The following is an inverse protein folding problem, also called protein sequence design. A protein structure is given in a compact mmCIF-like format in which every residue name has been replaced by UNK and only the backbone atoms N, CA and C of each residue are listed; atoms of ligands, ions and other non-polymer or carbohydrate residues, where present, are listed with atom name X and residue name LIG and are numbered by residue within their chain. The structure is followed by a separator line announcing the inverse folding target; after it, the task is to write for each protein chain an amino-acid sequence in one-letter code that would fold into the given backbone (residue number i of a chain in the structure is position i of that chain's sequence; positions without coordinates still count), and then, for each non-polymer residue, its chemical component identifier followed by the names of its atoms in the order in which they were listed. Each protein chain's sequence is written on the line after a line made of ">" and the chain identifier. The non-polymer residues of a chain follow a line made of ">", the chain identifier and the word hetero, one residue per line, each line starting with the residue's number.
data_IF_039891912140
#
_entry.id   IF_039891912140
#
_cell.length_a   1.000
_cell.length_b   1.000
_cell.length_c   1.000
_cell.angle_alpha   90.00
_cell.angle_beta   90.00
_cell.angle_gamma   90.00
#
_symmetry.space_group_name_H-M   'P 1'
#
loop_
_entity.id
_entity.type
_entity.pdbx_description
1 polymer ?
#
# COMPACT_ATOMS: atom_id res chain seq x y z
N UNK A 1 -11.71 -11.35 16.00
CA UNK A 1 -11.68 -12.71 15.49
C UNK A 1 -12.42 -12.14 14.20
N UNK A 2 -11.88 -12.72 12.82
CA UNK A 2 -12.59 -12.45 11.70
C UNK A 2 -14.05 -12.97 11.65
N UNK A 3 -14.94 -12.27 10.95
CA UNK A 3 -16.66 -12.47 10.91
C UNK A 3 -16.86 -13.45 9.80
N UNK A 4 -16.85 -14.74 9.64
CA UNK A 4 -17.17 -15.56 8.61
C UNK A 4 -18.34 -15.18 7.73
N UNK A 5 -19.01 -14.71 8.06
CA UNK A 5 -20.66 -14.41 7.81
C UNK A 5 -21.10 -13.23 7.65
N UNK A 6 -21.78 -12.33 6.61
CA UNK A 6 -21.90 -11.09 7.14
C UNK A 6 -23.73 -11.01 6.64
N UNK A 7 -24.29 -10.00 7.19
CA UNK A 7 -25.69 -9.83 6.70
C UNK A 7 -25.73 -8.15 5.78
N UNK A 8 -25.49 -8.80 4.02
CA UNK A 8 -25.42 -8.05 2.97
C UNK A 8 -27.35 -7.79 2.72
N UNK A 9 -27.17 -6.41 2.69
CA UNK A 9 -28.44 -5.96 1.78
C UNK A 9 -28.00 -5.37 0.53
N UNK A 10 -28.77 -6.08 -0.47
CA UNK A 10 -28.60 -5.71 -2.08
C UNK A 10 -29.54 -4.76 -2.61
N UNK A 11 -29.48 -3.92 -3.30
CA UNK A 11 -30.49 -2.87 -3.90
C UNK A 11 -30.06 -2.69 -5.49
N UNK A 12 -31.02 -2.82 -6.51
CA UNK A 12 -30.65 -3.29 -7.79
C UNK A 12 -31.88 -2.99 -8.54
N UNK A 13 -32.34 -2.26 -9.40
CA UNK A 13 -33.38 -2.62 -10.11
C UNK A 13 -33.30 -3.38 -11.14
N UNK A 14 -32.59 -3.90 -11.49
CA UNK A 14 -32.64 -4.86 -12.58
C UNK A 14 -32.65 -6.39 -11.49
N UNK A 15 -33.79 -6.73 -11.47
CA UNK A 15 -33.91 -8.17 -10.83
C UNK A 15 -32.87 -9.73 -10.94
N UNK A 16 -32.07 -9.63 -12.78
CA UNK A 16 -30.97 -10.03 -12.58
C UNK A 16 -29.89 -10.18 -12.17
N UNK A 17 -29.42 -8.74 -12.22
CA UNK A 17 -28.24 -8.22 -10.98
C UNK A 17 -28.30 -8.76 -9.89
N UNK A 18 -29.44 -8.27 -9.34
CA UNK A 18 -30.17 -8.64 -7.69
C UNK A 18 -29.77 -10.56 -7.50
N UNK A 19 -30.27 -11.21 -8.62
CA UNK A 19 -30.11 -13.00 -8.83
C UNK A 19 -28.48 -12.75 -8.99
N UNK A 20 -27.48 -12.27 -9.55
CA UNK A 20 -26.42 -13.02 -9.98
C UNK A 20 -25.56 -12.53 -8.64
N UNK A 21 -25.68 -11.18 -7.66
CA UNK A 21 -24.94 -10.96 -6.80
C UNK A 21 -25.54 -11.49 -5.74
N UNK A 22 -27.01 -12.21 -5.69
CA UNK A 22 -27.45 -12.75 -4.25
C UNK A 22 -26.69 -14.13 -4.47
N UNK A 23 -26.76 -14.87 -5.59
CA UNK A 23 -25.85 -16.28 -5.74
C UNK A 23 -24.34 -15.92 -5.21
N UNK A 24 -23.68 -15.07 -5.81
CA UNK A 24 -21.95 -15.02 -5.60
C UNK A 24 -22.06 -15.04 -3.64
N UNK A 25 -22.79 -14.12 -3.28
CA UNK A 25 -22.54 -13.92 -2.27
C UNK A 25 -22.82 -14.91 -0.67
N UNK A 26 -24.38 -15.77 -1.26
CA UNK A 26 -24.94 -17.15 -0.88
C UNK A 26 -23.80 -18.17 -0.58
N UNK A 27 -23.42 -18.50 -2.11
CA UNK A 27 -22.24 -19.15 -2.12
C UNK A 27 -20.81 -18.98 -1.35
N UNK A 28 -20.34 -17.98 -0.72
CA UNK A 28 -19.25 -17.04 0.14
C UNK A 28 -20.03 -17.77 1.37
N UNK A 29 -20.89 -17.69 1.69
CA UNK A 29 -21.74 -18.32 3.24
C UNK A 29 -22.32 -16.51 3.98
N UNK A 30 -22.14 -15.66 3.16
CA UNK A 30 -22.98 -14.52 3.59
C UNK A 30 -24.41 -14.65 3.52
N UNK A 31 -25.67 -13.79 4.40
CA UNK A 31 -26.84 -14.09 4.72
C UNK A 31 -27.15 -12.54 3.83
N UNK A 32 -28.20 -13.08 2.92
CA UNK A 32 -28.49 -11.97 2.12
C UNK A 32 -30.27 -11.53 2.02
N UNK A 33 -30.17 -10.68 2.09
CA UNK A 33 -31.26 -9.87 1.90
C UNK A 33 -31.70 -8.84 0.39
N UNK A 34 -32.36 -9.35 -0.16
CA UNK A 34 -31.92 -8.57 -1.63
C UNK A 34 -33.50 -7.47 -2.17
N UNK A 35 -33.60 -6.47 -2.47
CA UNK A 35 -34.66 -5.52 -3.12
C UNK A 35 -34.50 -5.06 -4.47
N UNK A 36 -35.72 -4.75 -5.40
CA UNK A 36 -35.40 -4.33 -6.66
C UNK A 36 -36.17 -3.24 -6.61
N UNK A 37 -36.42 -2.49 -5.30
CA UNK A 37 -37.46 -1.37 -5.17
C UNK A 37 -36.13 -0.33 -4.38
N UNK A 38 -35.86 1.26 -4.78
CA UNK A 38 -34.80 1.53 -4.04
C UNK A 38 -35.81 2.61 -3.09
N UNK A 39 -37.05 3.27 -3.43
CA UNK A 39 -37.23 3.56 -2.20
C UNK A 39 -37.71 3.25 -1.07
N UNK A 40 -38.15 2.49 -0.71
CA UNK A 40 -38.12 1.74 0.74
C UNK A 40 -37.14 1.18 1.22
N UNK A 41 -35.89 1.15 0.28
CA UNK A 41 -34.49 0.54 0.41
C UNK A 41 -34.42 1.07 1.80
N UNK A 42 -34.17 2.39 2.25
CA UNK A 42 -33.57 2.99 3.19
C UNK A 42 -34.30 2.40 4.56
N UNK A 43 -35.54 2.41 4.84
CA UNK A 43 -36.40 2.35 5.76
C UNK A 43 -35.54 0.37 6.09
N UNK A 44 -35.89 -0.11 5.15
CA UNK A 44 -35.15 -1.74 5.11
C UNK A 44 -34.38 -1.81 5.70
N UNK A 45 -32.76 -1.25 4.89
CA UNK A 45 -31.77 -0.93 5.75
C UNK A 45 -31.54 -0.67 7.33
N UNK A 46 -32.53 0.57 7.25
CA UNK A 46 -32.42 1.02 9.32
C UNK A 46 -33.28 0.09 10.10
N UNK A 47 -34.29 -0.69 9.22
CA UNK A 47 -34.56 -1.92 10.42
C UNK A 47 -33.84 -2.90 10.89
N UNK A 48 -33.04 -3.38 9.63
CA UNK A 48 -32.37 -4.65 9.16
C UNK A 48 -30.40 -4.74 10.25
N UNK A 49 -30.17 -3.33 9.68
CA UNK A 49 -28.75 -2.77 10.37
C UNK A 49 -28.03 -3.62 9.78
N UNK A 50 -27.95 -4.07 8.54
CA UNK A 50 -26.85 -4.50 7.78
C UNK A 50 -25.92 -4.57 8.11
N UNK A 51 -24.72 -5.45 8.00
CA UNK A 51 -23.22 -4.91 8.09
C UNK A 51 -22.54 -4.51 6.96
N UNK A 52 -23.04 -4.77 5.84
CA UNK A 52 -23.06 -4.27 4.38
C UNK A 52 -24.07 -4.19 3.46
N UNK A 53 -24.40 -2.43 2.37
CA UNK A 53 -25.39 -2.16 1.42
C UNK A 53 -24.45 -2.66 0.47
N UNK A 54 -25.08 -3.29 -0.72
CA UNK A 54 -24.62 -3.17 -2.10
C UNK A 54 -25.37 -2.58 -2.88
N UNK A 55 -25.47 -1.61 -3.83
CA UNK A 55 -26.39 -0.61 -4.57
C UNK A 55 -25.90 -0.59 -5.68
N UNK A 56 -26.46 -0.61 -6.72
CA UNK A 56 -26.83 0.38 -8.17
C UNK A 56 -26.99 1.48 -8.26
N UNK A 57 -25.81 2.23 -8.42
CA UNK A 57 -25.35 3.78 -8.69
C UNK A 57 -26.88 4.33 -9.62
N UNK A 58 -27.60 3.55 -10.76
CA UNK A 58 -28.52 4.66 -11.38
C UNK A 58 -29.75 3.37 -10.98
N UNK A 59 -30.61 4.13 -9.93
CA UNK A 59 -31.71 3.34 -10.07
C UNK A 59 -32.86 4.62 -9.73
N UNK A 60 -34.35 4.51 -10.76
CA UNK A 60 -35.75 5.25 -10.49
C UNK A 60 -35.84 5.19 -9.03
N UNK A 61 -36.27 6.91 -8.69
CA UNK A 61 -37.04 7.03 -7.67
C UNK A 61 -35.61 8.01 -6.31
N UNK A 62 -35.08 6.57 -5.80
CA UNK A 62 -33.61 6.85 -5.06
C UNK A 62 -32.44 6.60 -5.50
N UNK A 63 -31.56 7.37 -5.86
CA UNK A 63 -30.49 7.03 -6.71
C UNK A 63 -29.29 6.37 -5.71
N UNK A 64 -28.10 5.02 -6.21
CA UNK A 64 -27.39 4.87 -5.35
C UNK A 64 -26.44 5.97 -4.46
N UNK A 65 -26.31 7.53 -4.89
CA UNK A 65 -25.42 8.54 -4.20
C UNK A 65 -26.79 8.71 -3.26
N UNK A 66 -28.06 9.01 -3.60
CA UNK A 66 -28.68 9.63 -2.37
C UNK A 66 -28.84 8.49 -1.39
N UNK A 67 -29.67 7.18 -1.63
CA UNK A 67 -28.70 6.08 -0.60
C UNK A 67 -27.53 6.16 0.40
N UNK A 68 -26.75 6.32 -0.42
CA UNK A 68 -25.60 5.91 0.43
C UNK A 68 -25.28 7.31 1.58
N UNK A 69 -25.69 8.41 1.00
CA UNK A 69 -25.57 9.95 1.75
C UNK A 69 -26.60 9.24 3.16
N UNK A 70 -27.83 9.06 2.97
CA UNK A 70 -28.74 8.65 4.07
C UNK A 70 -28.21 7.51 4.76
N UNK A 71 -27.93 6.19 4.41
CA UNK A 71 -26.95 5.75 5.23
C UNK A 71 -25.71 5.60 5.49
N UNK A 72 -24.82 6.22 5.25
CA UNK A 72 -23.34 6.74 5.83
C UNK A 72 -23.35 7.97 7.11
N UNK A 73 -24.15 9.12 6.37
CA UNK A 73 -24.63 10.07 7.52
C UNK A 73 -25.32 9.63 8.90
N UNK A 74 -26.18 8.54 8.66
CA UNK A 74 -27.22 7.98 10.15
C UNK A 74 -26.91 7.18 11.20
N UNK A 75 -26.90 8.15 12.55
CA UNK A 75 -26.03 7.53 13.54
C UNK A 75 -26.53 5.75 13.86
N UNK A 76 -27.49 5.76 13.34
CA UNK A 76 -27.26 3.96 14.00
C UNK A 76 -27.04 3.32 12.67
N UNK A 77 -26.25 3.19 11.62
CA UNK A 77 -25.61 2.72 10.75
C UNK A 77 -24.27 2.70 10.20
N UNK A 78 -23.57 3.51 11.57
CA UNK A 78 -22.50 3.77 11.57
C UNK A 78 -21.37 2.88 11.39
N UNK A 79 -21.73 1.61 11.68
CA UNK A 79 -21.27 0.20 11.12
C UNK A 79 -21.54 -0.70 9.87
N UNK A 80 -22.37 -0.05 8.96
CA UNK A 80 -22.55 -0.24 8.05
C UNK A 80 -21.38 -0.34 6.65
N UNK A 81 -21.12 -0.77 5.63
CA UNK A 81 -20.71 -0.49 4.93
C UNK A 81 -21.28 -0.77 3.58
N UNK A 82 -20.88 0.81 3.05
CA UNK A 82 -21.50 0.92 1.29
C UNK A 82 -21.01 0.29 0.78
N UNK A 83 -21.41 0.17 -0.35
CA UNK A 83 -20.61 -0.24 -1.66
C UNK A 83 -20.97 -0.04 -2.69
N UNK A 84 -21.08 0.34 -3.44
CA UNK A 84 -21.82 0.89 -5.41
C UNK A 84 -20.89 0.17 -5.99
N UNK A 85 -22.04 -0.56 -7.08
CA UNK A 85 -22.22 -1.28 -7.90
C UNK A 85 -22.68 -0.56 -9.16
N UNK A 86 -21.83 -1.09 -10.53
CA UNK A 86 -22.33 0.17 -11.58
C UNK A 86 -21.72 0.01 -12.60
N UNK A 87 -22.46 0.58 -13.91
CA UNK A 87 -21.81 0.57 -15.27
C UNK A 87 -21.05 1.67 -15.69
N UNK A 88 -21.23 2.55 -14.73
CA UNK A 88 -20.33 3.84 -14.74
C UNK A 88 -18.89 3.52 -14.37
N UNK A 89 -17.73 3.78 -15.55
CA UNK A 89 -16.49 3.51 -14.97
C UNK A 89 -16.09 5.28 -15.11
N UNK A 90 -16.68 6.18 -14.76
CA UNK A 90 -16.05 7.76 -14.69
C UNK A 90 -15.45 7.99 -13.19
N UNK A 91 -14.48 8.52 -13.50
CA UNK A 91 -13.80 8.83 -12.12
C UNK A 91 -14.47 10.01 -11.21
N UNK A 92 -14.88 10.36 -11.93
CA UNK A 92 -16.16 11.42 -11.37
C UNK A 92 -17.00 11.10 -10.62
N UNK A 93 -17.86 9.87 -10.83
CA UNK A 93 -18.92 9.01 -10.15
C UNK A 93 -18.04 8.68 -8.72
N UNK A 94 -16.44 7.91 -9.31
CA UNK A 94 -16.29 7.26 -8.18
C UNK A 94 -15.24 8.29 -7.02
N UNK A 95 -15.17 8.84 -7.68
CA UNK A 95 -14.68 10.00 -6.25
C UNK A 95 -16.30 10.58 -5.17
N UNK A 96 -17.33 10.66 -6.18
CA UNK A 96 -18.24 11.67 -5.89
C UNK A 96 -18.70 10.42 -4.46
N UNK A 97 -18.57 8.67 -4.91
CA UNK A 97 -19.57 7.54 -4.22
C UNK A 97 -18.40 7.78 -2.91
N UNK A 98 -17.08 7.83 -3.08
CA UNK A 98 -15.95 7.87 -1.93
C UNK A 98 -16.65 9.45 -1.03
N UNK A 99 -16.74 10.69 -1.63
CA UNK A 99 -17.04 11.72 -1.21
C UNK A 99 -18.76 11.70 -0.35
N UNK A 100 -19.34 10.51 -0.44
CA UNK A 100 -20.29 10.06 0.34
C UNK A 100 -20.40 9.19 1.14
N UNK A 101 -19.21 8.83 1.53
CA UNK A 101 -18.65 7.61 2.39
C UNK A 101 -19.25 6.29 1.77
N UNK A 102 -18.99 6.25 0.55
CA UNK A 102 -18.88 4.76 0.16
C UNK A 102 -17.96 4.07 0.45
N UNK A 103 -17.48 2.65 0.87
CA UNK A 103 -16.42 2.10 1.18
C UNK A 103 -16.08 1.61 0.43
N UNK A 104 -16.63 0.97 -0.85
CA UNK A 104 -16.00 0.30 -2.27
C UNK A 104 -17.00 0.72 -3.34
N UNK A 105 -16.36 1.29 -4.49
CA UNK A 105 -17.18 1.13 -5.95
C UNK A 105 -16.57 -0.46 -7.06
N UNK A 106 -17.76 -1.03 -7.49
CA UNK A 106 -17.12 -2.06 -8.16
C UNK A 106 -17.83 -2.10 -9.35
N UNK A 107 -17.02 -1.93 -10.77
CA UNK A 107 -17.46 -2.16 -11.98
C UNK A 107 -18.57 -2.82 -12.41
N UNK A 108 -19.62 -2.60 -13.14
CA UNK A 108 -20.20 -4.00 -13.92
C UNK A 108 -19.43 -3.98 -15.23
N UNK A 109 -19.25 -4.99 -16.15
CA UNK A 109 -19.84 -6.37 -15.94
C UNK A 109 -18.84 -6.79 -14.75
N UNK A 110 -19.83 -7.82 -13.35
CA UNK A 110 -19.00 -8.64 -12.49
C UNK A 110 -18.28 -9.56 -12.24
N UNK A 111 -17.25 -9.57 -12.53
CA UNK A 111 -15.90 -10.45 -12.57
C UNK A 111 -16.56 -11.97 -11.18
N UNK A 112 -17.46 -13.32 -11.78
CA UNK A 112 -17.98 -14.33 -10.82
C UNK A 112 -16.76 -14.51 -10.11
N UNK A 113 -15.74 -14.94 -10.72
CA UNK A 113 -14.36 -15.77 -9.60
C UNK A 113 -13.80 -14.77 -8.70
N UNK A 114 -13.96 -12.97 -9.36
CA UNK A 114 -13.25 -12.49 -8.11
C UNK A 114 -14.03 -11.55 -7.06
N UNK A 115 -15.40 -11.60 -7.02
CA UNK A 115 -16.41 -10.36 -6.60
C UNK A 115 -16.59 -10.75 -5.36
N UNK A 116 -17.22 -12.02 -4.70
CA UNK A 116 -16.89 -12.29 -3.21
C UNK A 116 -15.49 -11.98 -2.62
N UNK A 117 -14.21 -12.51 -3.27
CA UNK A 117 -13.04 -11.55 -2.67
C UNK A 117 -13.10 -10.31 -2.10
N UNK A 118 -13.53 -9.70 -3.25
CA UNK A 118 -13.56 -7.59 -3.84
C UNK A 118 -14.55 -7.39 -2.21
N UNK A 119 -15.75 -8.03 -2.59
CA UNK A 119 -16.62 -7.72 -0.92
C UNK A 119 -16.02 -7.91 0.64
N UNK A 120 -15.43 -9.37 0.40
CA UNK A 120 -14.52 -9.62 1.74
C UNK A 120 -13.48 -8.57 1.73
N UNK A 121 -12.68 -8.47 0.80
CA UNK A 121 -12.05 -7.35 1.36
C UNK A 121 -12.20 -6.08 1.81
N UNK A 122 -13.28 -5.39 1.25
CA UNK A 122 -13.63 -3.89 1.70
C UNK A 122 -14.22 -4.12 3.10
N UNK A 123 -15.16 -5.62 3.43
CA UNK A 123 -15.99 -6.02 4.69
C UNK A 123 -14.65 -5.98 5.91
N UNK A 124 -13.86 -6.49 5.51
CA UNK A 124 -12.35 -6.53 6.44
C UNK A 124 -11.39 -5.45 6.48
N UNK A 125 -11.73 -4.02 5.48
CA UNK A 125 -10.80 -3.26 5.85
C UNK A 125 -9.03 -3.55 5.22
N UNK A 126 -9.18 -4.74 4.39
CA UNK A 126 -7.99 -5.81 4.16
C UNK A 126 -7.12 -4.64 2.85
N UNK A 127 -5.60 -4.36 3.35
CA UNK A 127 -4.59 -3.65 2.32
C UNK A 127 -3.77 -5.20 1.66
N UNK A 128 -3.47 -5.24 0.53
CA UNK A 128 -2.94 -6.30 0.13
C UNK A 128 -1.54 -5.18 -0.14
N UNK A 129 -0.07 -5.83 0.87
CA UNK A 129 0.77 -5.25 0.64
C UNK A 129 1.57 -6.24 -0.19
N UNK A 130 2.26 -5.68 -1.19
CA UNK A 130 3.06 -6.96 -2.02
C UNK A 130 4.27 -6.33 -2.13
N UNK A 131 5.66 -7.39 -2.10
CA UNK A 131 7.03 -6.73 -2.38
C UNK A 131 7.10 -7.24 -4.01
N UNK A 132 7.28 -6.07 -4.76
CA UNK A 132 8.60 -6.09 -5.66
C UNK A 132 9.92 -6.14 -6.04
N UNK A 133 10.71 -5.46 -4.80
CA UNK A 133 12.45 -5.76 -5.00
C UNK A 133 12.17 -5.82 -3.24
N UNK A 134 13.48 -6.50 -2.81
CA UNK A 134 13.75 -6.21 -1.63
C UNK A 134 15.01 -5.87 -1.29
N UNK A 135 15.85 -6.09 -2.17
CA UNK A 135 17.61 -5.37 -2.42
C UNK A 135 17.76 -3.88 -2.29
N UNK A 136 18.80 -3.59 -1.46
CA UNK A 136 19.72 -2.36 -1.78
C UNK A 136 20.56 -2.14 -2.61
N UNK A 137 20.95 -0.95 -2.95
CA UNK A 137 22.09 -0.52 -3.35
C UNK A 137 21.88 -1.02 -5.04
N UNK A 138 22.26 -2.02 -5.30
CA UNK A 138 22.33 -2.90 -6.52
C UNK A 138 21.12 -3.77 -7.17
N UNK A 139 20.50 -3.94 -7.93
CA UNK A 139 20.00 -5.19 -8.40
C UNK A 139 21.08 -6.41 -8.27
N UNK A 140 20.40 -7.49 -7.92
CA UNK A 140 21.39 -8.98 -7.82
C UNK A 140 20.90 -9.80 -8.73
N UNK A 141 21.61 -10.73 -9.55
CA UNK A 141 20.86 -11.84 -10.04
C UNK A 141 22.42 -12.95 -10.05
N UNK A 142 21.27 -14.57 -10.22
CA UNK A 142 22.07 -15.95 -10.03
C UNK A 142 21.48 -16.61 -8.98
N UNK A 143 22.40 -17.39 -8.82
CA UNK A 143 21.60 -18.66 -8.00
C UNK A 143 21.34 -18.31 -6.69
N UNK A 144 22.46 -17.33 -6.17
CA UNK A 144 22.60 -17.17 -4.96
C UNK A 144 21.24 -16.04 -4.25
N UNK A 145 20.22 -15.76 -5.53
CA UNK A 145 18.89 -14.46 -5.09
C UNK A 145 17.67 -15.43 -5.05
N UNK A 146 17.60 -16.60 -5.69
CA UNK A 146 16.36 -16.54 -6.33
C UNK A 146 15.65 -17.17 -4.95
N UNK A 147 15.57 -17.31 -3.58
CA UNK A 147 14.54 -17.64 -2.94
C UNK A 147 13.97 -16.25 -2.53
N UNK A 148 14.83 -14.72 -2.23
CA UNK A 148 14.46 -13.71 -1.71
C UNK A 148 14.07 -12.60 -3.04
N UNK A 149 14.92 -12.50 -4.14
CA UNK A 149 14.54 -12.36 -5.51
C UNK A 149 16.29 -11.06 -5.02
N UNK A 150 16.04 -10.65 -6.65
CA UNK A 150 17.25 -9.36 -6.88
C UNK A 150 16.93 -8.43 -7.02
N UNK A 151 15.27 -7.86 -7.37
CA UNK A 151 15.39 -6.54 -7.42
C UNK A 151 15.33 -5.18 -6.20
N UNK A 152 15.97 -4.34 -6.88
CA UNK A 152 16.20 -3.33 -5.73
C UNK A 152 14.86 -2.81 -5.25
N UNK A 153 14.40 -1.77 -3.99
CA UNK A 153 12.97 -1.54 -3.37
C UNK A 153 12.13 -1.24 -4.19
N UNK A 154 10.97 -1.84 -3.88
CA UNK A 154 9.52 -1.70 -4.99
C UNK A 154 8.68 -2.19 -3.82
N UNK A 155 7.65 -2.00 -3.41
CA UNK A 155 5.80 -2.63 -2.73
C UNK A 155 5.59 -1.65 -3.01
N UNK A 156 3.91 -2.41 -3.18
CA UNK A 156 2.75 -1.47 -3.31
C UNK A 156 1.59 -1.99 -2.35
N UNK A 157 0.67 -1.16 -2.12
CA UNK A 157 -0.21 -0.90 -1.31
C UNK A 157 -1.50 -0.66 -2.28
N UNK A 158 -1.84 -2.31 -2.39
CA UNK A 158 -3.59 -1.93 -2.50
C UNK A 158 -5.01 -1.77 -1.81
N UNK A 159 -5.69 -0.98 -1.99
CA UNK A 159 -6.76 -0.72 -0.97
C UNK A 159 -7.95 -1.50 -1.48
N UNK A 160 -8.62 -1.85 -0.74
CA UNK A 160 -10.68 -2.47 -1.01
C UNK A 160 -11.06 -1.71 -2.20
N UNK A 161 -10.42 0.46 -2.02
CA UNK A 161 -11.08 1.05 -3.04
C UNK A 161 -10.03 0.82 -4.59
N UNK A 162 -9.47 0.28 -4.75
CA UNK A 162 -8.52 0.19 -5.86
C UNK A 162 -7.49 1.25 -6.13
N UNK A 163 -7.24 1.95 -5.09
CA UNK A 163 -6.20 2.93 -4.89
C UNK A 163 -5.28 1.94 -4.81
N UNK A 164 -4.13 2.55 -5.40
CA UNK A 164 -2.47 1.93 -5.48
C UNK A 164 -1.65 2.76 -4.84
N UNK A 165 -0.94 2.73 -4.12
CA UNK A 165 0.52 3.23 -3.64
C UNK A 165 1.75 2.36 -4.07
N UNK A 166 2.18 3.15 -4.34
CA UNK A 166 3.69 2.30 -4.70
C UNK A 166 4.59 3.04 -3.73
N UNK A 167 5.85 2.11 -3.06
CA UNK A 167 6.76 2.78 -2.20
C UNK A 167 8.03 2.28 -2.86
N UNK A 168 8.86 3.90 -3.88
CA UNK A 168 9.98 3.31 -4.46
C UNK A 168 10.06 2.92 -5.87
N UNK A 169 10.39 3.13 -6.78
CA UNK A 169 10.78 2.64 -8.17
C UNK A 169 12.20 2.40 -9.00
N UNK A 170 12.44 1.40 -7.50
CA UNK A 170 14.35 0.96 -7.98
C UNK A 170 13.54 -0.40 -8.90
N UNK A 171 14.48 -1.66 -9.27
CA UNK A 171 13.90 -2.35 -10.26
C UNK A 171 13.00 -3.13 -9.83
N UNK A 172 12.23 -3.34 -8.69
CA UNK A 172 11.09 -4.27 -8.75
C UNK A 172 10.05 -3.54 -9.40
N UNK A 173 9.94 -2.09 -9.80
CA UNK A 173 8.61 -1.33 -10.30
C UNK A 173 8.54 -2.10 -11.88
N UNK A 174 9.26 -2.25 -12.71
CA UNK A 174 9.14 -2.86 -13.78
C UNK A 174 8.37 -4.63 -13.85
N UNK A 175 8.74 -5.45 -12.76
CA UNK A 175 8.02 -6.58 -12.34
C UNK A 175 6.37 -5.85 -12.01
N UNK A 176 6.17 -5.00 -10.80
CA UNK A 176 5.22 -4.62 -10.67
C UNK A 176 4.20 -3.87 -12.24
N UNK A 177 4.81 -3.45 -12.86
CA UNK A 177 4.43 -2.67 -13.97
C UNK A 177 3.71 -3.78 -15.10
N UNK A 178 4.62 -5.34 -15.40
CA UNK A 178 4.58 -6.28 -16.19
C UNK A 178 3.05 -6.84 -15.46
N UNK A 179 2.92 -7.47 -14.64
CA UNK A 179 1.76 -7.44 -13.41
C UNK A 179 0.85 -6.90 -13.36
N UNK A 180 0.57 -5.50 -13.38
CA UNK A 180 -0.95 -4.63 -13.46
C UNK A 180 -0.92 -4.59 -14.95
N UNK A 181 0.04 -4.72 -16.24
CA UNK A 181 -0.40 -4.68 -17.13
C UNK A 181 -1.37 -6.06 -17.36
N UNK A 182 -0.91 -7.06 -16.61
CA UNK A 182 -1.25 -8.76 -17.35
C UNK A 182 -2.70 -8.83 -16.42
N UNK A 183 -3.10 -7.69 -15.63
CA UNK A 183 -4.30 -8.23 -14.66
C UNK A 183 -5.72 -7.36 -15.67
N UNK A 184 -5.28 -6.79 -17.20
CA UNK A 184 -5.99 -5.83 -18.21
C UNK A 184 -6.92 -5.46 -17.76
N UNK A 185 -6.35 -3.97 -16.72
CA UNK A 185 -7.16 -3.25 -15.98
C UNK A 185 -6.97 -2.04 -17.26
N UNK A 186 -8.24 -1.50 -17.44
CA UNK A 186 -8.50 -0.07 -17.89
C UNK A 186 -8.02 1.11 -17.83
N UNK A 187 -7.70 0.89 -16.96
CA UNK A 187 -7.02 2.45 -16.16
C UNK A 187 -6.61 1.81 -14.85
N UNK A 188 -4.87 2.54 -14.87
CA UNK A 188 -4.30 2.32 -13.33
C UNK A 188 -4.37 3.79 -13.07
N UNK A 189 -4.60 3.83 -11.89
CA UNK A 189 -4.69 4.86 -10.93
C UNK A 189 -3.43 4.85 -9.85
N UNK A 190 -2.04 5.56 -9.35
CA UNK A 190 -1.52 5.15 -8.62
C UNK A 190 -0.90 6.16 -7.86
N UNK A 191 -0.14 6.02 -6.52
CA UNK A 191 0.77 7.27 -6.14
C UNK A 191 2.17 6.22 -6.05
N UNK A 192 3.13 6.89 -6.55
CA UNK A 192 4.24 6.73 -6.47
C UNK A 192 5.48 7.48 -5.25
N UNK A 193 5.11 7.00 -4.09
CA UNK A 193 6.24 7.36 -2.72
C UNK A 193 7.24 7.65 -3.11
N UNK A 194 8.16 7.99 -3.56
CA UNK A 194 9.88 8.24 -3.63
C UNK A 194 10.43 8.30 -2.07
N UNK A 195 10.72 7.60 -1.43
CA UNK A 195 11.49 7.81 -0.34
C UNK A 195 13.34 8.86 -0.50
N UNK A 196 13.63 8.41 -1.28
CA UNK A 196 14.34 9.38 -1.32
C UNK A 196 14.96 9.20 -3.33
N UNK A 197 15.89 9.41 -3.87
CA UNK A 197 16.15 9.54 -5.22
C UNK A 197 17.75 9.11 -5.77
N UNK A 198 18.45 8.05 -4.94
CA UNK A 198 18.91 7.21 -4.80
C UNK A 198 18.78 6.14 -5.87
N UNK A 199 19.73 5.45 -6.62
CA UNK A 199 19.59 5.01 -7.92
C UNK A 199 18.67 4.15 -7.68
N UNK A 200 19.10 2.89 -6.86
CA UNK A 200 18.13 1.77 -6.26
C UNK A 200 16.99 1.78 -5.96
N UNK A 201 16.11 3.27 -6.04
CA UNK A 201 15.08 3.61 -5.60
C UNK A 201 14.32 3.89 -6.77
N UNK A 202 14.75 4.31 -7.84
CA UNK A 202 14.23 5.48 -9.07
C UNK A 202 14.54 4.83 -10.06
N UNK A 203 15.71 4.14 -10.24
CA UNK A 203 16.29 3.57 -11.55
C UNK A 203 15.40 3.19 -12.70
N UNK A 204 14.49 2.09 -12.27
CA UNK A 204 13.84 1.75 -13.03
C UNK A 204 12.22 2.26 -13.10
N UNK A 205 12.02 3.54 -12.99
CA UNK A 205 10.93 4.34 -12.91
C UNK A 205 10.42 4.25 -14.73
N UNK A 206 11.58 4.86 -15.74
CA UNK A 206 11.46 4.22 -16.89
C UNK A 206 11.29 3.85 -17.86
N UNK A 207 11.10 2.48 -16.88
CA UNK A 207 10.77 1.11 -17.62
C UNK A 207 9.28 0.41 -16.93
N UNK A 208 8.58 1.53 -16.42
CA UNK A 208 7.66 1.67 -15.41
C UNK A 208 6.26 1.40 -17.05
N UNK A 209 5.99 -0.24 -17.56
CA UNK A 209 4.96 0.34 -18.54
C UNK A 209 3.90 0.97 -18.39
N UNK A 210 2.95 1.21 -17.74
CA UNK A 210 1.72 1.65 -17.00
C UNK A 210 2.00 2.90 -17.49
N UNK A 211 3.28 3.79 -17.53
CA UNK A 211 3.35 5.21 -17.77
C UNK A 211 3.25 5.66 -19.11
N UNK A 212 3.70 4.53 -19.80
CA UNK A 212 3.17 5.09 -21.42
C UNK A 212 1.78 4.36 -21.97
N UNK A 213 1.25 4.10 -21.08
CA UNK A 213 -0.49 3.69 -21.62
C UNK A 213 -1.52 4.71 -21.53
N UNK A 214 -1.84 5.47 -22.19
CA UNK A 214 -3.21 6.45 -22.08
C UNK A 214 -4.24 6.36 -21.60
N UNK A 215 -4.65 7.11 -20.68
CA UNK A 215 -5.92 6.49 -19.85
C UNK A 215 -5.25 6.96 -18.56
N UNK A 216 -3.92 6.01 -18.14
CA UNK A 216 -3.33 5.97 -16.85
C UNK A 216 -3.42 7.34 -16.13
N UNK A 217 -3.59 7.24 -14.68
CA UNK A 217 -2.61 8.63 -13.99
C UNK A 217 -1.82 8.06 -13.02
N UNK A 218 -0.94 8.71 -12.82
CA UNK A 218 0.34 8.56 -11.48
C UNK A 218 0.46 10.30 -10.67
N UNK A 219 0.54 9.89 -9.86
CA UNK A 219 1.25 11.49 -8.61
C UNK A 219 2.48 10.71 -8.35
N UNK A 220 3.45 11.38 -8.72
CA UNK A 220 4.72 10.78 -7.74
C UNK A 220 5.44 11.89 -7.03
N UNK A 221 5.62 11.46 -5.76
CA UNK A 221 5.46 12.32 -4.41
C UNK A 221 7.11 11.84 -3.76
N UNK A 222 7.62 13.00 -3.60
CA UNK A 222 9.06 12.55 -2.59
C UNK A 222 9.41 13.75 -2.08
N UNK A 223 10.81 14.09 -1.38
CA UNK A 223 11.29 15.16 -0.59
C UNK A 223 12.03 15.78 -2.11
N UNK A 224 12.02 17.23 -2.19
CA UNK A 224 13.16 17.69 -2.89
C UNK A 224 14.56 17.81 -2.48
N UNK A 225 15.33 17.16 -3.43
CA UNK A 225 17.01 17.60 -2.84
C UNK A 225 17.65 18.71 -3.33
N UNK A 226 18.22 19.83 -2.19
CA UNK A 226 18.11 21.18 -2.41
C UNK A 226 16.79 21.98 -3.57
N UNK A 227 17.92 22.14 -4.29
CA UNK A 227 17.11 23.00 -5.50
C UNK A 227 15.70 22.49 -6.40
N UNK A 228 16.19 20.82 -6.53
CA UNK A 228 16.10 20.03 -7.42
C UNK A 228 14.70 20.07 -6.78
N UNK A 229 13.56 19.50 -7.63
CA UNK A 229 12.30 19.18 -7.28
C UNK A 229 12.02 17.68 -8.04
N UNK A 230 11.19 17.00 -7.17
CA UNK A 230 11.09 15.74 -7.64
C UNK A 230 10.45 15.47 -9.17
N UNK A 231 10.00 16.64 -9.90
CA UNK A 231 10.65 16.06 -10.92
C UNK A 231 11.41 16.53 -11.92
N UNK A 232 12.11 17.26 -11.62
CA UNK A 232 13.95 17.17 -12.00
C UNK A 232 14.41 15.89 -11.49
N UNK A 233 14.19 15.16 -10.57
CA UNK A 233 15.35 14.53 -9.97
C UNK A 233 14.68 13.29 -11.04
N UNK A 234 13.70 13.04 -11.25
CA UNK A 234 13.18 11.91 -12.07
C UNK A 234 13.37 12.24 -13.39
N UNK A 235 13.04 13.53 -14.39
CA UNK A 235 13.75 14.01 -15.62
C UNK A 235 15.39 13.43 -15.35
N UNK A 236 16.11 13.81 -14.89
CA UNK A 236 17.67 13.65 -14.61
C UNK A 236 18.25 12.24 -15.37
N UNK A 237 17.25 11.31 -14.83
CA UNK A 237 17.90 10.16 -15.09
C UNK A 237 17.45 9.69 -16.35
N UNK A 238 16.23 10.43 -17.08
CA UNK A 238 15.64 10.45 -18.65
C UNK A 238 16.47 11.80 -19.56
N UNK A 239 17.83 11.81 -18.81
CA UNK A 239 18.45 12.79 -20.23
C UNK A 239 18.89 12.04 -21.03
N UNK A 240 18.69 12.74 -22.84
CA UNK A 240 18.85 11.72 -23.75
C UNK A 240 20.57 11.46 -24.14
N UNK A 241 21.29 11.81 -23.36
CA UNK A 241 22.58 11.11 -23.23
C UNK A 241 22.82 10.16 -23.16
N UNK A 242 21.93 9.52 -21.58
CA UNK A 242 21.98 8.67 -20.78
C UNK A 242 20.53 7.34 -21.25
N UNK A 243 19.19 7.88 -21.73
CA UNK A 243 18.34 7.67 -21.40
C UNK A 243 17.69 7.51 -23.15
N UNK A 244 17.09 7.10 -24.00
CA UNK A 244 16.64 7.85 -25.62
C UNK A 244 15.07 8.05 -25.35
N UNK A 245 14.52 8.46 -24.04
CA UNK A 245 13.40 8.11 -24.02
C UNK A 245 13.07 9.93 -22.48
N UNK A 246 12.23 10.53 -23.07
CA UNK A 246 12.09 12.21 -21.82
C UNK A 246 10.93 11.72 -20.98
N UNK A 247 10.32 12.46 -19.88
CA UNK A 247 8.89 12.50 -19.41
C UNK A 247 8.04 13.03 -20.09
N UNK A 248 8.45 13.93 -21.57
CA UNK A 248 7.03 13.97 -22.65
C UNK A 248 6.44 12.70 -22.95
N UNK A 249 7.58 11.52 -23.62
CA UNK A 249 6.64 10.70 -24.00
C UNK A 249 5.66 9.58 -23.18
N UNK A 250 5.54 10.37 -21.85
CA UNK A 250 4.31 9.53 -21.02
C UNK A 250 2.85 9.59 -21.72
N UNK A 251 2.33 8.59 -21.95
CA UNK A 251 1.30 8.82 -22.72
C UNK A 251 0.14 8.55 -21.30
N UNK A 252 0.51 8.56 -20.00
CA UNK A 252 -0.09 8.79 -19.03
C UNK A 252 -0.42 10.42 -18.67
N UNK A 253 -1.31 10.24 -17.77
CA UNK A 253 -1.05 11.70 -17.11
C UNK A 253 -0.17 11.82 -15.80
N UNK A 254 0.49 12.59 -15.65
CA UNK A 254 1.82 12.33 -14.35
C UNK A 254 2.20 13.25 -14.20
N UNK A 255 1.70 13.72 -12.82
CA UNK A 255 1.99 15.08 -11.96
C UNK A 255 2.97 14.70 -10.83
N UNK A 256 3.66 15.61 -10.69
CA UNK A 256 4.74 15.75 -9.53
C UNK A 256 4.53 16.61 -8.06
N UNK A 257 4.60 15.86 -7.03
CA UNK A 257 4.71 16.42 -5.25
C UNK A 257 5.90 16.47 -4.75
N UNK A 258 6.29 17.57 -4.51
CA UNK A 258 7.40 17.58 -3.69
C UNK A 258 6.72 17.57 -2.00
N UNK A 259 7.46 17.19 -1.15
CA UNK A 259 7.08 16.58 0.05
C UNK A 259 7.86 16.84 1.23
N UNK A 260 7.12 17.31 2.41
CA UNK A 260 8.33 17.49 3.77
C UNK A 260 7.78 16.65 4.99
N UNK A 261 8.33 16.85 5.63
CA UNK A 261 7.60 16.28 7.01
C UNK A 261 5.64 17.08 7.31
N UNK A 262 4.78 15.94 6.93
CA UNK A 262 3.67 16.49 6.62
C UNK A 262 2.45 15.08 6.76
N UNK A 263 1.28 15.44 7.12
CA UNK A 263 0.38 15.03 6.81
C UNK A 263 -0.84 15.04 5.66
N UNK A 264 -0.60 13.99 4.81
CA UNK A 264 -1.64 13.75 3.98
C UNK A 264 -2.60 13.36 3.83
N UNK A 265 -3.96 13.81 3.58
CA UNK A 265 -5.77 13.09 3.69
C UNK A 265 -5.42 12.66 1.60
N UNK A 266 -5.81 11.28 1.77
CA UNK A 266 -6.42 10.66 0.49
C UNK A 266 -7.43 9.92 0.96
N UNK A 267 -8.66 10.99 0.43
CA UNK A 267 -9.97 10.07 1.35
C UNK A 267 -9.93 9.61 2.59
N UNK A 268 -10.54 8.26 2.86
CA UNK A 268 -10.11 7.48 3.87
C UNK A 268 -8.61 7.08 4.40
N UNK A 269 -7.81 7.85 3.24
CA UNK A 269 -6.08 7.02 3.61
C UNK A 269 -5.58 7.99 4.39
N UNK A 270 -4.69 8.28 5.54
CA UNK A 270 -4.01 9.17 6.21
C UNK A 270 -2.35 8.89 5.70
N UNK A 271 -1.60 9.75 5.20
CA UNK A 271 -0.12 9.34 5.00
C UNK A 271 1.00 10.23 5.81
N UNK A 272 1.36 9.74 6.56
CA UNK A 272 2.30 10.92 7.59
C UNK A 272 3.69 10.48 7.25
N UNK A 273 4.44 11.39 7.15
CA UNK A 273 6.09 11.56 6.25
C UNK A 273 6.64 11.68 7.66
N UNK A 274 7.90 11.38 7.27
CA UNK A 274 9.18 11.46 8.79
C UNK A 274 10.05 11.66 8.13
N UNK A 275 11.15 12.45 7.92
CA UNK A 275 12.45 12.56 7.53
C UNK A 275 13.25 11.28 8.57
N UNK A 276 14.27 10.92 7.72
CA UNK A 276 15.03 9.48 7.83
C UNK A 276 16.52 10.08 8.23
N UNK A 277 17.44 9.27 9.20
CA UNK A 277 18.85 9.40 9.30
C UNK A 277 19.25 8.56 8.00
N UNK A 278 19.26 9.40 6.68
CA UNK A 278 20.21 8.93 5.43
C UNK A 278 20.44 10.40 4.88
N UNK A 279 22.14 10.09 4.42
CA UNK A 279 22.75 10.92 3.41
C UNK A 279 21.03 12.12 2.59
N UNK A 280 21.23 12.89 2.73
CA UNK A 280 19.93 13.91 1.61
C UNK A 280 18.92 14.06 2.40
N UNK A 281 17.66 14.05 1.82
CA UNK A 281 16.79 13.96 2.71
C UNK A 281 15.79 12.49 1.73
N UNK A 282 15.97 11.99 2.76
CA UNK A 282 15.33 10.50 2.67
C UNK A 282 13.91 10.45 3.52
N UNK A 283 12.94 10.20 2.97
CA UNK A 283 11.19 10.24 3.73
C UNK A 283 11.03 8.80 4.08
N UNK A 284 10.51 8.83 5.12
CA UNK A 284 9.49 7.45 5.72
C UNK A 284 8.32 7.41 5.79
N UNK A 285 7.42 6.57 5.43
CA UNK A 285 5.80 6.76 5.47
C UNK A 285 5.35 5.72 6.19
N UNK A 286 4.51 6.15 6.70
CA UNK A 286 3.44 5.57 7.58
C UNK A 286 1.83 6.26 6.81
N UNK A 287 1.67 5.09 6.40
CA UNK A 287 0.06 4.63 6.23
C UNK A 287 -1.13 4.43 7.05
N UNK A 288 -1.89 5.22 7.32
CA UNK A 288 -2.89 4.48 8.14
C UNK A 288 -4.65 4.53 7.54
N UNK A 289 -5.01 3.21 7.50
CA UNK A 289 -5.93 3.16 6.67
C UNK A 289 -7.04 2.07 7.98
N UNK A 290 -8.12 3.32 8.29
CA UNK A 290 -9.60 2.01 8.87
C UNK A 290 -8.96 1.83 10.20
N UNK A 291 -8.49 2.13 10.87
CA UNK A 291 -7.52 1.13 12.21
C UNK A 291 -6.12 0.14 11.98
N UNK A 292 -5.67 0.01 10.63
CA UNK A 292 -4.71 -0.51 9.80
C UNK A 292 -3.61 0.48 10.10
N UNK A 293 -2.49 0.19 10.20
CA UNK A 293 -1.23 0.93 9.67
C UNK A 293 -0.04 0.14 9.38
N UNK A 294 0.84 0.40 8.02
CA UNK A 294 1.63 0.37 7.53
C UNK A 294 2.96 1.53 7.50
N UNK A 295 4.24 1.09 8.20
CA UNK A 295 5.44 2.23 7.69
C UNK A 295 6.47 1.55 6.71
N UNK A 296 7.09 2.12 6.26
CA UNK A 296 7.97 2.07 5.43
C UNK A 296 9.03 2.61 5.70
N UNK A 297 10.06 2.07 6.11
CA UNK A 297 11.36 2.96 6.78
C UNK A 297 12.67 2.56 6.09
N UNK A 298 12.54 2.69 4.79
CA UNK A 298 14.18 1.78 4.32
C UNK A 298 14.93 3.40 4.47
N UNK A 299 16.14 2.90 3.95
CA UNK A 299 17.35 3.35 3.95
C UNK A 299 17.55 4.96 5.03
N UNK A 300 17.71 4.08 6.75
CA UNK A 300 18.12 4.69 7.52
C UNK A 300 19.04 3.95 8.44
N UNK A 301 19.50 4.96 9.40
CA UNK A 301 20.98 4.74 9.88
C UNK A 301 20.46 4.84 11.57
N UNK A 302 20.37 4.07 12.38
CA UNK A 302 20.17 3.83 13.73
C UNK A 302 21.21 3.44 14.41
N UNK A 303 22.09 4.97 14.77
CA UNK A 303 23.35 4.47 15.52
C UNK A 303 23.57 3.90 16.83
N UNK A 304 24.24 3.40 16.96
CA UNK A 304 25.01 2.76 18.72
C UNK A 304 24.94 4.33 19.40
N UNK A 305 24.59 4.12 20.64
CA UNK A 305 24.30 4.67 22.09
C UNK A 305 25.60 5.62 22.47
N UNK A 306 26.69 4.82 22.02
CA UNK A 306 28.27 5.20 21.84
C UNK A 306 28.63 5.78 20.80
N UNK A 307 27.89 6.23 19.86
CA UNK A 307 28.38 6.82 18.71
C UNK A 307 28.04 8.23 18.89
N UNK A 308 28.95 9.20 18.66
CA UNK A 308 29.15 10.24 17.82
C UNK A 308 28.09 10.91 17.26
N UNK A 309 26.89 9.87 16.52
CA UNK A 309 26.14 10.10 15.97
C UNK A 309 25.15 10.05 16.59
N UNK A 310 24.86 9.52 17.69
CA UNK A 310 23.35 9.00 18.09
C UNK A 310 22.83 9.93 18.51
N UNK A 311 21.01 9.92 18.19
CA UNK A 311 19.98 10.77 18.45
C UNK A 311 19.24 10.25 19.50
N UNK A 312 18.88 10.32 20.88
CA UNK A 312 18.08 9.95 21.57
C UNK A 312 16.22 10.32 21.02
N UNK A 313 16.54 11.87 20.64
CA UNK A 313 15.60 12.93 20.19
C UNK A 313 15.16 11.88 19.19
N UNK A 314 15.78 11.59 18.20
CA UNK A 314 15.69 10.62 16.48
C UNK A 314 15.19 9.59 17.01
N UNK A 315 15.66 8.50 17.23
CA UNK A 315 15.20 7.12 18.21
C UNK A 315 13.70 7.23 18.70
N UNK A 316 13.61 8.21 19.70
CA UNK A 316 12.53 8.65 20.21
C UNK A 316 10.85 9.04 19.15
N UNK A 317 11.50 9.67 18.32
CA UNK A 317 10.65 10.39 16.63
C UNK A 317 10.04 9.13 16.14
N UNK A 318 11.42 8.18 15.49
CA UNK A 318 11.10 7.54 14.57
C UNK A 318 10.09 6.40 15.59
N UNK A 319 10.29 6.04 17.18
CA UNK A 319 9.61 4.69 17.75
C UNK A 319 8.39 5.55 17.53
N UNK A 320 7.82 6.58 17.80
CA UNK A 320 6.43 7.17 17.95
C UNK A 320 5.59 7.16 17.00
N UNK A 321 6.57 7.23 15.68
CA UNK A 321 5.96 7.48 14.19
C UNK A 321 5.52 5.54 13.63
N UNK A 322 6.16 4.78 14.56
CA UNK A 322 6.21 2.96 14.23
C UNK A 322 5.26 2.94 14.76
N UNK A 323 4.89 3.28 15.92
CA UNK A 323 4.12 2.83 17.18
C UNK A 323 3.00 1.98 16.86
N UNK A 324 2.98 0.88 17.41
CA UNK A 324 1.15 0.21 17.32
C UNK A 324 1.13 0.34 15.75
N UNK A 325 2.64 -0.12 15.24
CA UNK A 325 2.10 -0.54 13.20
C UNK A 325 1.51 -1.74 13.21
N UNK A 326 0.53 -2.69 12.52
CA UNK A 326 0.19 -3.48 12.29
C UNK A 326 1.68 -4.09 11.33
N UNK A 327 2.60 -3.18 9.86
CA UNK A 327 3.79 -3.88 9.97
C UNK A 327 4.44 -2.98 10.05
N UNK A 328 5.73 -2.64 9.65
CA UNK A 328 7.00 -2.34 9.74
C UNK A 328 7.76 -2.68 8.41
N UNK A 329 8.04 -2.25 7.68
CA UNK A 329 8.91 -2.33 6.52
C UNK A 329 10.26 -1.48 6.96
N UNK A 330 11.20 -2.33 7.33
CA UNK A 330 12.34 -1.24 7.14
C UNK A 330 13.79 -1.76 6.93
N UNK A 331 14.55 -1.01 6.73
CA UNK A 331 16.27 -1.30 6.17
C UNK A 331 16.50 -2.18 6.75
N UNK A 332 17.28 -3.17 7.11
CA UNK A 332 18.23 -4.13 7.09
C UNK A 332 19.28 -4.65 6.79
N UNK A 333 19.93 -3.89 5.98
CA UNK A 333 20.99 -4.04 5.76
C UNK A 333 21.97 -4.65 5.92
N UNK A 334 22.47 -4.39 7.19
CA UNK A 334 23.59 -5.08 8.04
C UNK A 334 23.30 -5.75 8.83
N UNK A 335 24.34 -7.06 9.14
CA UNK A 335 24.22 -7.59 10.42
C UNK A 335 25.01 -7.06 11.47
N UNK A 336 24.96 -7.07 12.86
CA UNK A 336 25.83 -6.02 13.92
C UNK A 336 27.56 -6.21 13.48
N UNK A 337 27.86 -7.16 13.04
CA UNK A 337 29.40 -7.59 12.68
C UNK A 337 29.55 -6.79 11.34
N UNK A 338 28.54 -6.54 10.63
CA UNK A 338 29.08 -6.10 9.21
C UNK A 338 28.83 -4.62 9.54
N UNK A 339 27.82 -3.76 10.55
CA UNK A 339 27.71 -2.33 10.41
C UNK A 339 28.86 -1.58 11.54
N UNK A 340 30.11 -3.01 12.06
CA UNK A 340 30.62 -2.38 13.42
C UNK A 340 31.92 -1.41 11.97
N UNK A 341 31.98 -1.44 10.59
CA UNK A 341 33.24 -1.25 9.46
C UNK A 341 31.92 -0.03 8.70
N UNK A 342 30.55 -0.74 8.97
CA UNK A 342 29.90 0.47 7.87
C UNK A 342 28.85 2.02 8.62
N UNK A 343 29.85 2.09 10.25
CA UNK A 343 29.14 3.31 10.63
C UNK A 343 28.71 4.64 10.08
N UNK A 344 28.26 5.05 9.44
CA UNK A 344 28.12 6.61 8.17
C UNK A 344 27.62 6.20 7.07
N UNK A 345 27.19 4.96 6.89
CA UNK A 345 27.13 4.62 5.63
C UNK A 345 25.23 4.79 5.13
N UNK A 346 24.39 4.99 6.45
CA UNK A 346 22.97 5.49 5.99
C UNK A 346 21.91 4.04 6.47
N UNK A 347 22.37 3.37 6.80
CA UNK A 347 21.79 1.86 7.19
C UNK A 347 21.87 1.37 8.20
N UNK A 348 21.34 0.55 8.57
CA UNK A 348 20.68 -0.23 9.97
C UNK A 348 21.27 -1.53 10.04
N UNK A 349 21.46 -1.93 11.38
CA UNK A 349 21.93 -3.54 11.43
C UNK A 349 20.89 -4.43 12.67
N UNK A 350 20.76 -5.53 12.39
CA UNK A 350 19.53 -6.01 12.77
C UNK A 350 19.30 -6.07 14.75
N UNK A 351 20.14 -5.67 15.36
CA UNK A 351 19.43 -5.52 16.50
C UNK A 351 18.88 -4.03 16.86
N UNK A 352 19.32 -3.15 15.95
CA UNK A 352 18.40 -2.02 16.06
C UNK A 352 16.99 -1.92 15.52
N UNK A 353 17.55 -2.23 14.46
CA UNK A 353 15.76 -2.84 14.13
C UNK A 353 14.85 -3.62 14.82
N UNK A 354 15.15 -4.46 15.60
CA UNK A 354 14.68 -5.35 16.54
C UNK A 354 14.05 -4.56 17.72
N UNK A 355 15.00 -3.89 17.79
CA UNK A 355 14.47 -2.73 19.19
C UNK A 355 13.76 -1.97 18.87
N UNK A 356 13.76 -1.24 17.61
CA UNK A 356 12.48 -0.50 17.22
C UNK A 356 11.58 -0.56 17.09
N UNK A 357 11.08 -2.19 16.66
CA UNK A 357 10.27 -2.93 16.23
C UNK A 357 9.35 -3.35 17.90
N UNK A 358 10.19 -3.97 18.66
CA UNK A 358 9.57 -3.93 19.68
C UNK A 358 9.29 -2.91 21.10
N UNK A 359 10.13 -2.13 20.80
CA UNK A 359 9.74 -0.78 21.65
C UNK A 359 8.47 0.03 21.09
N UNK A 360 8.22 0.04 19.95
CA UNK A 360 7.12 0.41 19.22
C UNK A 360 5.52 -0.44 19.02
N UNK A 361 5.95 -1.38 19.84
CA UNK A 361 4.98 -2.05 19.85
C UNK A 361 4.24 -2.82 18.17
N UNK A 362 5.28 -3.17 17.25
CA UNK A 362 4.74 -3.50 15.91
C UNK A 362 4.52 -4.69 16.28
N UNK A 363 3.59 -5.02 15.20
CA UNK A 363 3.05 -6.19 14.86
C UNK A 363 3.51 -7.85 14.10
N UNK A 364 4.20 -7.06 12.88
CA UNK A 364 5.31 -7.58 12.39
C UNK A 364 5.97 -6.90 11.71
N UNK A 365 7.34 -7.32 11.95
CA UNK A 365 8.35 -6.79 11.41
C UNK A 365 8.70 -7.62 10.07
N UNK A 366 9.04 -6.45 8.81
CA UNK A 366 9.75 -7.27 7.60
C UNK A 366 11.10 -6.48 7.69
N UNK A 367 12.02 -7.74 7.32
CA UNK A 367 13.26 -7.12 6.92
C UNK A 367 13.59 -7.18 5.57
N UNK A 368 14.28 -6.02 5.49
CA UNK A 368 14.37 -5.15 3.99
C UNK A 368 15.57 -4.30 3.30
N UNK A 369 15.74 -4.12 2.31
CA UNK A 369 17.02 -3.65 1.77
C UNK A 369 18.15 -4.33 2.02
N UNK A 370 18.33 -5.29 1.69
CA UNK A 370 19.39 -6.38 1.74
C UNK A 370 20.28 -6.14 0.92
N UNK A 371 21.63 -5.74 1.50
CA UNK A 371 22.72 -5.60 0.63
C UNK A 371 23.31 -6.60 -0.28
N UNK A 372 23.81 -5.89 -1.58
CA UNK A 372 23.77 -6.98 -2.89
C UNK A 372 24.57 -8.15 -2.88
N UNK A 373 25.63 -8.01 -1.61
CA UNK A 373 26.93 -9.09 -1.58
C UNK A 373 25.90 -9.86 -0.61
N UNK A 374 25.37 -10.09 0.44
CA UNK A 374 24.57 -10.87 0.47
C UNK A 374 23.38 -12.27 0.11
N UNK A 375 23.61 -13.52 0.11
CA UNK A 375 23.25 -14.49 -0.40
C UNK A 375 21.90 -14.56 0.81
N UNK A 376 21.52 -15.58 -0.40
CA UNK A 376 19.62 -16.07 0.06
C UNK A 376 20.17 -16.33 1.99
N UNK A 377 21.01 -17.37 1.97
CA UNK A 377 21.74 -17.61 2.95
C UNK A 377 21.73 -17.08 4.09
N UNK A 378 22.70 -15.50 4.04
CA UNK A 378 22.78 -14.63 4.76
C UNK A 378 21.51 -13.73 5.40
N UNK A 379 20.37 -13.97 4.07
CA UNK A 379 19.09 -13.53 4.66
C UNK A 379 18.95 -14.19 5.58
N UNK A 380 18.61 -15.41 5.06
CA UNK A 380 17.99 -16.33 6.80
C UNK A 380 19.07 -16.37 7.86
N UNK A 381 20.21 -16.25 7.68
CA UNK A 381 20.41 -16.08 8.65
C UNK A 381 20.25 -14.66 9.47
N UNK A 382 20.18 -13.62 9.20
CA UNK A 382 19.98 -12.42 9.88
C UNK A 382 18.38 -12.54 9.56
N UNK A 383 17.48 -13.16 9.35
CA UNK A 383 16.31 -13.87 9.58
C UNK A 383 16.36 -14.60 11.28
N UNK A 384 17.00 -15.73 11.31
CA UNK A 384 17.08 -16.65 12.08
C UNK A 384 18.05 -14.94 13.35
N UNK A 385 18.58 -14.53 13.40
CA UNK A 385 19.10 -13.90 14.16
C UNK A 385 17.93 -12.72 14.78
N UNK A 386 17.19 -12.14 14.06
CA UNK A 386 16.34 -11.05 14.54
C UNK A 386 14.59 -11.98 15.10
N UNK A 387 14.60 -13.57 14.96
CA UNK A 387 13.75 -13.87 15.52
C UNK A 387 14.45 -14.92 16.94
N UNK A 388 15.65 -14.95 17.32
CA UNK A 388 16.66 -14.89 18.38
C UNK A 388 16.35 -13.53 19.63
N UNK A 389 16.59 -12.45 18.79
CA UNK A 389 16.81 -11.27 19.69
C UNK A 389 15.38 -11.09 20.19
N UNK A 390 14.30 -10.90 19.41
CA UNK A 390 12.74 -11.16 19.49
C UNK A 390 12.51 -11.98 20.93
N UNK A 391 12.95 -13.44 20.92
CA UNK A 391 12.48 -14.03 21.78
C UNK A 391 13.12 -13.77 23.12
N UNK A 392 14.12 -13.27 22.68
CA UNK A 392 14.93 -12.86 24.00
C UNK A 392 14.19 -11.84 24.58
N UNK A 393 13.41 -10.73 24.01
CA UNK A 393 13.16 -9.85 24.41
C UNK A 393 11.71 -10.03 25.31
N UNK A 394 11.49 -11.68 24.69
CA UNK A 394 9.66 -11.71 24.90
C UNK A 394 8.86 -10.79 24.36
N UNK A 395 9.05 -10.38 23.08
CA UNK A 395 8.20 -9.34 22.22
C UNK A 395 7.09 -10.70 21.53
N UNK A 396 6.26 -9.77 21.15
CA UNK A 396 5.09 -10.28 20.34
C UNK A 396 5.16 -9.80 19.44
N UNK A 397 6.04 -8.89 18.79
CA UNK A 397 6.29 -8.75 17.73
C UNK A 397 6.63 -10.23 16.61
N UNK A 398 5.86 -10.42 15.43
CA UNK A 398 6.29 -11.17 14.37
C UNK A 398 7.51 -10.80 13.56
N UNK A 399 8.67 -11.78 13.05
CA UNK A 399 9.61 -10.79 11.67
C UNK A 399 9.77 -12.19 10.51
N UNK A 400 9.31 -11.54 9.86
CA UNK A 400 9.93 -11.98 8.13
C UNK A 400 10.95 -11.64 7.15
N UNK A 401 11.75 -12.25 6.39
CA UNK A 401 12.11 -11.80 5.16
C UNK A 401 11.26 -12.07 4.28
N UNK A 402 10.72 -10.87 3.36
CA UNK A 402 9.28 -11.10 2.44
C UNK A 402 10.35 -11.64 0.96
N UNK A 403 9.76 -12.53 -0.16
CA UNK A 403 10.51 -12.75 -1.22
C UNK A 403 9.58 -11.58 -2.02
N UNK A 404 10.00 -11.21 -3.31
CA UNK A 404 9.73 -11.25 -4.51
C UNK A 404 8.19 -11.50 -4.83
N UNK A 405 7.46 -11.25 -5.72
CA UNK A 405 5.66 -11.56 -6.00
C UNK A 405 4.90 -11.93 -4.35
N UNK A 406 5.73 -11.86 -3.48
CA UNK A 406 5.16 -12.22 -2.20
C UNK A 406 3.78 -10.86 -1.48
N UNK A 407 2.79 -11.45 -1.81
CA UNK A 407 1.68 -10.61 -1.34
C UNK A 407 1.39 -11.19 0.27
N UNK A 408 0.81 -10.41 1.21
CA UNK A 408 0.80 -10.03 2.31
C UNK A 408 -0.56 -9.48 2.57
N UNK A 409 -1.37 -9.86 3.17
CA UNK A 409 -2.74 -8.85 3.57
C UNK A 409 -2.64 -8.53 5.16
N UNK A 410 -3.11 -7.34 5.27
CA UNK A 410 -2.85 -6.16 6.04
C UNK A 410 -4.21 -6.08 7.12
#
# INVERSE_FOLDING_TARGET
>A
MEKNSYNIFVVDDDPLAVKVISELLEDARHQITSMTESKSAFATILAMKPDCVICDLMMPGVDGFQLCKMVTEHTELTNTKFIMVSTKAYEFDQKRSFTFGAHGYILKPLNTETFSDQINRILNDYIDMRFWGVRGTLPVSGENALKYGGNTSCISLEFPSQQLFVFDGGSGIKTLGDWLTSQQRKRIQAKLFISHPHWDHINSIPFFAPLYQQGNDFEILGANQGDNTMRELISAQMDGVYFPITLTEFAAHVYFRDLEEEVIQLNNIEVKTMLLSHPGKCLGYRVNYNGRSVCYITDNEMFHEDSDFYSPRYENKLQEFCKDADALITDSTYTDAEYATKVGWGHSCISKVVNLADNANVKTLYLFHHDPDQTDSDIDAKLETAVSLLSKLNSQTEVFAPREGQCVTI
#
